data_IF_901875861200
#
_entry.id   IF_901875861200
#
_cell.length_a   1.000
_cell.length_b   1.000
_cell.length_c   1.000
_cell.angle_alpha   90.00
_cell.angle_beta   90.00
_cell.angle_gamma   90.00
#
_symmetry.space_group_name_H-M   'P 1'
#
loop_
_entity.id
_entity.type
_entity.pdbx_description
1 polymer ?
#
# COMPACT_ATOMS: atom_id res chain seq x y z
N UNK A 1 -6.68 -4.89 4.77
CA UNK A 1 -6.41 -6.30 4.04
C UNK A 1 -6.93 -7.38 5.27
N UNK A 2 -7.94 -8.66 5.07
CA UNK A 2 -8.13 -9.72 6.01
C UNK A 2 -7.76 -10.98 5.61
N UNK A 3 -7.09 -11.59 6.30
CA UNK A 3 -7.00 -12.90 6.42
C UNK A 3 -8.02 -13.79 5.46
N UNK A 4 -7.79 -14.71 4.88
CA UNK A 4 -8.40 -15.77 3.95
C UNK A 4 -9.42 -16.50 5.24
N UNK A 5 -10.70 -17.53 4.83
CA UNK A 5 -11.39 -17.84 6.11
C UNK A 5 -12.08 -17.53 7.30
N UNK A 6 -11.18 -16.93 8.20
CA UNK A 6 -11.07 -15.71 8.99
C UNK A 6 -11.63 -14.66 8.90
N UNK A 7 -11.52 -14.10 7.87
CA UNK A 7 -11.64 -12.54 7.67
C UNK A 7 -11.31 -11.23 8.82
N UNK A 8 -10.42 -12.32 9.75
CA UNK A 8 -9.34 -11.40 10.66
C UNK A 8 -8.85 -10.37 9.51
N UNK A 9 -8.85 -8.75 10.30
CA UNK A 9 -7.79 -7.84 9.99
C UNK A 9 -6.72 -8.11 10.36
N UNK A 10 -5.79 -7.91 9.04
CA UNK A 10 -4.66 -8.53 9.64
C UNK A 10 -3.67 -7.27 8.81
N UNK A 11 -4.06 -6.26 8.58
CA UNK A 11 -3.28 -4.99 7.90
C UNK A 11 -4.57 -3.79 7.48
N UNK A 12 -4.49 -2.59 8.65
CA UNK A 12 -5.26 -1.61 8.84
C UNK A 12 -4.23 -0.16 8.66
N UNK A 13 -4.09 0.05 7.58
CA UNK A 13 -3.17 1.24 7.36
C UNK A 13 -3.56 2.46 6.26
N UNK A 14 -3.74 3.29 7.20
CA UNK A 14 -4.34 4.83 6.40
C UNK A 14 -3.11 4.71 5.49
N UNK A 15 -3.59 4.94 3.99
CA UNK A 15 -2.74 5.95 3.09
C UNK A 15 -2.82 7.22 3.65
N UNK A 16 -1.57 8.08 3.28
CA UNK A 16 -1.39 9.41 3.71
C UNK A 16 -0.30 9.95 2.76
N UNK A 17 -0.35 11.35 2.84
CA UNK A 17 0.33 12.04 1.51
C UNK A 17 2.13 11.84 1.76
N UNK A 18 2.48 11.69 0.75
CA UNK A 18 4.53 11.13 1.09
C UNK A 18 4.79 9.65 1.40
N UNK A 19 3.83 9.05 2.00
CA UNK A 19 3.36 7.51 1.89
C UNK A 19 4.57 6.59 0.80
N UNK A 20 5.82 6.54 0.89
CA UNK A 20 6.99 5.72 -0.06
C UNK A 20 6.37 4.77 -0.61
N UNK A 21 5.93 4.13 -2.06
CA UNK A 21 5.89 3.11 -2.51
C UNK A 21 6.74 2.55 -3.58
N UNK A 22 7.33 0.96 -3.46
CA UNK A 22 8.54 0.83 -3.85
C UNK A 22 7.93 -0.28 -5.13
N UNK A 23 8.29 -0.32 -6.27
CA UNK A 23 8.20 -1.28 -7.19
C UNK A 23 9.30 -2.35 -6.91
N UNK A 24 9.27 -3.81 -6.54
CA UNK A 24 10.33 -4.35 -6.01
C UNK A 24 10.34 -5.26 -7.38
N UNK A 25 11.44 -5.84 -7.16
CA UNK A 25 11.65 -7.12 -8.48
C UNK A 25 10.39 -7.84 -8.34
N UNK A 26 10.28 -8.36 -9.29
CA UNK A 26 9.00 -9.60 -9.68
C UNK A 26 8.27 -9.59 -8.62
N UNK A 27 6.66 -9.46 -9.40
CA UNK A 27 5.52 -9.42 -8.37
C UNK A 27 5.16 -8.99 -6.88
N UNK A 28 5.76 -8.18 -6.84
CA UNK A 28 6.65 -7.81 -5.10
C UNK A 28 6.01 -5.94 -4.84
N UNK A 29 5.12 -5.20 -4.47
CA UNK A 29 5.17 -4.24 -4.06
C UNK A 29 5.41 -4.13 -2.45
N UNK A 30 6.72 -3.10 -2.12
CA UNK A 30 7.01 -2.02 -0.92
C UNK A 30 6.73 -1.19 -0.80
N UNK A 31 5.62 -0.89 0.47
CA UNK A 31 5.12 0.67 1.43
C UNK A 31 6.09 0.31 2.67
N UNK A 32 6.04 1.75 2.89
CA UNK A 32 6.87 2.70 3.84
C UNK A 32 5.47 2.91 4.50
N UNK A 33 4.98 2.44 5.57
CA UNK A 33 3.86 2.88 6.22
C UNK A 33 4.10 3.30 8.08
N UNK A 34 3.33 3.77 8.73
CA UNK A 34 3.20 3.69 9.83
C UNK A 34 1.99 3.29 10.45
N UNK A 35 2.82 2.37 12.09
CA UNK A 35 1.64 1.60 13.14
C UNK A 35 2.12 2.38 14.45
N UNK A 36 1.11 3.37 14.41
CA UNK A 36 1.13 4.18 15.23
C UNK A 36 2.44 5.44 15.07
N UNK A 37 3.53 5.28 16.29
CA UNK A 37 4.83 6.08 15.63
C UNK A 37 5.53 5.75 15.38
N UNK A 38 5.72 4.03 14.79
CA UNK A 38 6.55 3.31 14.29
C UNK A 38 6.41 2.93 12.91
N UNK A 39 7.60 3.12 12.11
CA UNK A 39 7.81 3.37 10.67
C UNK A 39 8.15 1.85 10.32
N UNK A 40 6.73 1.44 9.71
CA UNK A 40 7.07 -0.42 9.23
C UNK A 40 7.43 -0.62 7.70
N UNK A 41 8.18 -1.41 6.95
CA UNK A 41 8.36 -2.19 5.75
C UNK A 41 7.10 -3.05 5.43
N UNK A 42 6.53 -3.06 5.01
CA UNK A 42 5.65 -4.04 4.40
C UNK A 42 5.95 -4.32 2.78
N UNK A 43 6.09 -5.69 2.37
CA UNK A 43 5.78 -6.10 1.50
C UNK A 43 4.57 -7.18 0.93
N UNK A 44 3.78 -6.63 0.06
CA UNK A 44 3.15 -7.40 -1.14
C UNK A 44 3.49 -8.40 -2.01
N UNK A 45 3.48 -9.90 -1.82
CA UNK A 45 3.69 -10.62 -2.84
C UNK A 45 2.38 -10.84 -3.69
N UNK A 46 2.23 -10.41 -5.04
CA UNK A 46 0.88 -10.92 -5.72
C UNK A 46 1.00 -12.28 -6.66
N UNK A 47 0.11 -12.48 -7.02
CA UNK A 47 0.73 -14.11 -8.39
C UNK A 47 0.97 -13.43 -9.00
N UNK A 48 1.53 -12.31 -10.14
CA UNK A 48 2.34 -11.77 -10.79
C UNK A 48 2.74 -10.30 -11.10
N UNK A 49 3.22 -10.06 -11.99
CA UNK A 49 3.60 -9.16 -12.32
C UNK A 49 2.76 -7.68 -12.49
N UNK A 50 1.36 -8.54 -13.35
CA UNK A 50 0.62 -7.08 -14.07
C UNK A 50 0.07 -6.94 -12.51
N UNK A 51 -0.35 -8.08 -11.77
CA UNK A 51 -1.05 -7.96 -10.49
C UNK A 51 -0.23 -6.63 -9.60
N UNK A 52 1.11 -6.79 -9.58
CA UNK A 52 1.68 -5.93 -8.78
C UNK A 52 1.66 -4.44 -9.70
N UNK A 53 2.10 -4.33 -10.34
CA UNK A 53 1.51 -3.08 -11.81
C UNK A 53 0.43 -2.37 -10.95
N UNK A 54 -0.57 -2.98 -11.19
CA UNK A 54 -1.82 -2.52 -10.95
C UNK A 54 -1.78 -2.08 -9.21
N UNK A 55 -1.52 -2.74 -8.61
CA UNK A 55 -1.84 -2.16 -7.17
C UNK A 55 -0.89 -1.37 -6.84
N UNK A 56 0.69 -1.31 -7.21
CA UNK A 56 1.34 -0.21 -7.01
C UNK A 56 0.51 1.07 -7.60
N UNK A 57 0.48 1.34 -9.53
CA UNK A 57 -0.42 2.00 -9.93
C UNK A 57 -1.88 2.75 -9.29
N UNK A 58 -2.49 1.66 -8.33
CA UNK A 58 -3.72 2.05 -7.47
C UNK A 58 -3.35 2.78 -6.59
N UNK A 59 -2.85 2.45 -5.63
CA UNK A 59 -1.71 3.36 -4.20
C UNK A 59 -1.37 4.39 -4.86
N UNK A 60 -0.64 4.67 -5.35
CA UNK A 60 0.55 5.96 -6.40
C UNK A 60 -0.85 6.93 -6.77
N UNK A 61 -1.94 6.27 -6.99
CA UNK A 61 -2.82 7.15 -7.68
C UNK A 61 -4.00 7.87 -6.44
N UNK A 62 -4.35 6.85 -5.47
CA UNK A 62 -4.69 6.97 -3.95
C UNK A 62 -4.22 8.07 -3.27
N UNK A 63 -3.05 8.15 -3.43
CA UNK A 63 -1.97 8.84 -2.75
C UNK A 63 -2.04 10.54 -3.14
N UNK A 64 -1.83 10.23 -4.27
CA UNK A 64 -1.82 10.98 -5.08
C UNK A 64 -3.50 12.71 -5.20
N UNK A 65 -4.33 11.28 -5.50
CA UNK A 65 -5.56 12.10 -4.97
C UNK A 65 -5.86 12.80 -3.75
N UNK A 66 -5.84 12.25 -2.54
CA UNK A 66 -5.48 12.62 -1.37
C UNK A 66 -5.10 14.13 -0.86
N UNK A 67 -3.89 14.61 -1.79
CA UNK A 67 -3.53 15.83 -2.07
C UNK A 67 -3.76 16.90 -2.56
N UNK A 68 -4.71 16.50 -3.89
CA UNK A 68 -5.78 17.12 -3.81
C UNK A 68 -6.80 17.72 -3.09
N UNK A 69 -7.72 16.46 -2.41
CA UNK A 69 -8.53 16.83 -1.09
C UNK A 69 -8.17 18.06 -0.18
N UNK A 70 -6.86 17.98 0.36
CA UNK A 70 -5.89 18.25 1.11
C UNK A 70 -5.76 20.04 1.30
N UNK A 71 -6.43 21.01 -0.15
CA UNK A 71 -5.90 21.68 -0.41
C UNK A 71 -7.24 22.55 -0.97
N UNK A 72 -8.49 22.38 -0.28
CA UNK A 72 -10.10 23.16 -0.58
C UNK A 72 -9.77 23.03 0.94
#
# INVERSE_FOLDING_TARGET
MRADNTLRVILNIALFNGMHVERAQEKFVRLFAFEGDLLVHLAFKLQNSNAADNLYQAITDAITLTQDQSRT
#
